data_IF_150147799790
#
_entry.id   IF_150147799790
#
_cell.length_a   1.000
_cell.length_b   1.000
_cell.length_c   1.000
_cell.angle_alpha   90.00
_cell.angle_beta   90.00
_cell.angle_gamma   90.00
#
_symmetry.space_group_name_H-M   'P 1'
#
loop_
_entity.id
_entity.type
_entity.pdbx_description
1 polymer ?
#
# COMPACT_ATOMS: atom_id res chain seq x y z
N UNK A 1 -40.64 36.59 -14.61
CA UNK A 1 -39.38 36.90 -13.68
C UNK A 1 -39.34 35.32 -13.03
N UNK A 2 -37.65 35.13 -13.42
CA UNK A 2 -37.08 34.44 -12.22
C UNK A 2 -37.11 33.07 -11.88
N UNK A 3 -36.68 32.00 -12.50
CA UNK A 3 -36.15 30.61 -12.47
C UNK A 3 -34.51 31.03 -11.54
N UNK A 4 -34.57 29.79 -10.53
CA UNK A 4 -32.87 29.18 -10.45
C UNK A 4 -33.22 29.39 -9.17
N UNK A 5 -33.00 28.19 -8.12
CA UNK A 5 -32.32 27.00 -8.18
C UNK A 5 -31.22 27.29 -6.63
N UNK A 6 -31.56 26.71 -5.76
CA UNK A 6 -30.56 26.32 -4.31
C UNK A 6 -30.43 24.95 -4.23
N UNK A 7 -30.42 24.20 -4.95
CA UNK A 7 -30.54 22.46 -4.68
C UNK A 7 -29.45 22.13 -5.28
N UNK A 8 -27.91 21.69 -4.76
CA UNK A 8 -27.29 20.68 -4.65
C UNK A 8 -25.75 21.07 -4.87
N UNK A 9 -25.78 21.19 -3.30
CA UNK A 9 -24.37 21.31 -2.37
C UNK A 9 -23.79 19.49 -2.14
N UNK A 10 -22.86 19.10 -2.80
CA UNK A 10 -23.03 17.68 -2.50
C UNK A 10 -22.71 16.92 -3.94
N UNK A 11 -20.91 17.06 -4.28
CA UNK A 11 -20.30 16.28 -5.64
C UNK A 11 -19.24 16.74 -5.25
N UNK A 12 -18.39 17.03 -4.39
CA UNK A 12 -16.53 17.33 -4.92
C UNK A 12 -15.97 17.25 -3.74
N UNK A 13 -16.44 16.00 -2.38
CA UNK A 13 -15.71 16.00 -1.57
C UNK A 13 -14.68 14.61 -1.54
N UNK A 14 -15.10 13.64 -2.85
CA UNK A 14 -14.24 12.28 -2.78
C UNK A 14 -13.12 12.42 -3.45
N UNK A 15 -12.90 13.43 -4.50
CA UNK A 15 -11.69 13.36 -5.50
C UNK A 15 -10.41 14.12 -5.77
N UNK A 16 -10.32 15.07 -4.54
CA UNK A 16 -9.35 16.24 -4.29
C UNK A 16 -7.98 15.52 -4.17
N UNK A 17 -7.47 13.94 -3.35
CA UNK A 17 -6.28 13.63 -2.89
C UNK A 17 -5.79 12.59 -3.62
N UNK A 18 -6.11 12.63 -5.23
CA UNK A 18 -5.54 11.87 -6.18
C UNK A 18 -4.78 13.16 -7.62
N UNK A 19 -5.06 14.18 -7.54
CA UNK A 19 -4.47 15.58 -7.95
C UNK A 19 -3.30 15.86 -8.52
N UNK A 20 -2.57 15.35 -6.97
CA UNK A 20 -1.12 15.77 -7.61
C UNK A 20 -0.21 15.12 -7.97
N UNK A 21 -0.90 13.79 -8.23
CA UNK A 21 0.14 12.94 -8.79
C UNK A 21 0.45 12.61 -10.04
N UNK A 22 -0.53 13.29 -10.95
CA UNK A 22 -0.77 13.12 -12.25
C UNK A 22 -0.08 14.18 -13.06
N UNK A 23 0.67 14.66 -12.13
CA UNK A 23 1.51 16.48 -13.13
C UNK A 23 2.48 16.59 -12.78
N UNK A 24 3.30 15.73 -13.77
CA UNK A 24 4.97 15.40 -14.23
C UNK A 24 4.56 15.23 -15.61
N UNK A 25 5.21 15.91 -16.46
CA UNK A 25 5.23 16.20 -17.80
C UNK A 25 6.48 14.76 -18.45
N UNK A 26 6.09 14.99 -19.61
CA UNK A 26 6.37 13.26 -20.68
C UNK A 26 7.81 13.03 -19.94
N UNK A 27 7.94 12.12 -18.99
CA UNK A 27 9.02 10.89 -18.49
C UNK A 27 8.33 10.02 -18.93
N UNK A 28 9.55 9.06 -19.49
CA UNK A 28 9.21 7.49 -19.29
C UNK A 28 8.32 7.28 -18.25
N UNK A 29 7.36 6.34 -18.87
CA UNK A 29 6.25 6.03 -18.50
C UNK A 29 7.07 4.96 -16.22
N UNK A 30 6.53 5.61 -15.54
CA UNK A 30 7.09 5.68 -14.28
C UNK A 30 6.67 3.62 -14.58
N UNK A 31 7.65 2.97 -14.16
CA UNK A 31 7.59 1.54 -13.79
C UNK A 31 6.29 1.25 -13.48
N UNK A 32 5.35 0.87 -13.94
CA UNK A 32 3.87 0.11 -13.37
C UNK A 32 4.15 -0.47 -11.83
N UNK A 33 4.65 -1.70 -11.87
CA UNK A 33 5.35 -1.55 -10.50
C UNK A 33 5.67 -1.09 -9.71
N UNK A 34 6.54 -0.03 -9.90
CA UNK A 34 7.42 1.03 -8.85
C UNK A 34 6.12 1.87 -8.76
N UNK A 35 4.81 2.37 -9.42
CA UNK A 35 3.86 2.84 -9.08
C UNK A 35 2.82 2.11 -8.42
N UNK A 36 2.81 1.22 -8.50
CA UNK A 36 1.22 0.31 -7.76
C UNK A 36 2.23 0.11 -6.10
N UNK A 37 3.42 0.00 -6.07
CA UNK A 37 4.51 -0.29 -4.79
C UNK A 37 3.93 1.47 -4.17
N UNK A 38 4.13 2.53 -4.74
CA UNK A 38 4.01 3.98 -3.73
C UNK A 38 2.09 3.94 -3.54
N UNK A 39 1.70 3.67 -4.37
CA UNK A 39 0.39 3.04 -4.04
C UNK A 39 -0.04 2.57 -2.96
N UNK A 40 0.44 1.51 -2.83
CA UNK A 40 -0.13 0.38 -1.72
C UNK A 40 1.02 1.09 -0.38
N UNK A 41 1.96 1.69 -0.67
CA UNK A 41 2.74 2.60 0.83
C UNK A 41 1.85 3.86 1.00
N UNK A 42 1.01 4.39 0.28
CA UNK A 42 0.26 5.41 0.55
C UNK A 42 -0.76 4.78 1.32
N UNK A 43 -1.37 3.75 0.40
CA UNK A 43 -3.02 2.52 1.25
C UNK A 43 -2.51 2.44 2.52
N UNK A 44 -1.60 1.99 2.63
CA UNK A 44 -0.75 0.92 4.28
C UNK A 44 -0.54 1.94 5.25
N UNK A 45 -0.14 3.49 4.61
CA UNK A 45 0.50 4.94 5.93
C UNK A 45 -1.15 5.11 5.95
N UNK A 46 -1.93 5.73 4.76
CA UNK A 46 -3.73 5.98 5.48
C UNK A 46 -4.33 5.37 6.35
N UNK A 47 -3.73 3.95 6.07
CA UNK A 47 -4.68 2.63 6.66
C UNK A 47 -4.42 2.65 8.23
N UNK A 48 -2.82 2.71 8.45
CA UNK A 48 -2.40 2.80 9.91
C UNK A 48 -2.60 4.26 10.50
N UNK A 49 -2.57 5.23 9.72
CA UNK A 49 -3.05 6.52 10.74
C UNK A 49 -4.07 6.90 10.97
N UNK A 50 -5.07 6.10 10.22
CA UNK A 50 -6.76 6.22 10.74
C UNK A 50 -6.88 4.80 11.84
N UNK A 51 -6.13 3.91 11.97
CA UNK A 51 -5.75 3.25 13.24
C UNK A 51 -5.30 3.72 14.46
N UNK A 52 -4.44 4.33 14.18
CA UNK A 52 -4.24 5.46 15.02
C UNK A 52 -5.01 6.32 15.89
N UNK A 53 -5.77 7.15 15.08
CA UNK A 53 -6.58 7.86 15.44
C UNK A 53 -7.96 7.37 16.06
N UNK A 54 -8.30 6.17 15.17
CA UNK A 54 -9.28 5.70 15.91
C UNK A 54 -8.61 5.46 17.45
N UNK A 55 -7.92 4.53 17.31
CA UNK A 55 -7.49 4.18 18.82
C UNK A 55 -7.71 5.23 20.05
N UNK A 56 -6.98 6.77 19.35
CA UNK A 56 -7.11 7.88 20.54
C UNK A 56 -8.58 7.90 20.80
N UNK A 57 -9.19 7.90 19.46
CA UNK A 57 -10.86 8.71 19.86
C UNK A 57 -11.86 7.77 20.86
N UNK A 58 -11.14 6.32 20.54
CA UNK A 58 -11.96 5.37 21.45
C UNK A 58 -11.73 5.42 22.90
N UNK A 59 -9.95 5.38 23.04
CA UNK A 59 -9.87 6.54 24.80
C UNK A 59 -10.17 7.09 25.34
N UNK A 60 -10.87 8.25 24.28
CA UNK A 60 -11.80 9.67 24.29
C UNK A 60 -12.81 9.39 24.55
N UNK A 61 -13.95 8.03 24.24
CA UNK A 61 -15.07 7.86 23.99
C UNK A 61 -15.66 8.65 23.32
N UNK A 62 -15.04 9.16 22.25
CA UNK A 62 -15.76 9.65 21.07
C UNK A 62 -15.64 9.21 19.67
N UNK A 63 -15.86 7.96 19.81
CA UNK A 63 -16.05 7.36 18.12
C UNK A 63 -17.61 7.07 17.69
N UNK A 64 -17.50 8.39 16.56
CA UNK A 64 -18.66 8.36 16.03
C UNK A 64 -18.70 7.99 14.63
N UNK A 65 -19.72 7.22 14.11
CA UNK A 65 -20.47 6.41 12.84
C UNK A 65 -19.31 7.13 11.42
N UNK A 66 -18.89 8.35 11.56
CA UNK A 66 -17.96 8.91 10.32
C UNK A 66 -16.82 8.58 10.35
N UNK A 67 -16.44 8.21 11.89
CA UNK A 67 -14.86 7.72 12.04
C UNK A 67 -14.79 6.28 11.30
N UNK A 68 -15.89 5.13 11.73
CA UNK A 68 -15.83 3.79 11.22
C UNK A 68 -16.21 3.85 9.85
N UNK A 69 -16.91 4.84 9.05
CA UNK A 69 -16.76 4.66 7.67
C UNK A 69 -15.33 4.68 6.92
N UNK A 70 -14.75 6.05 7.64
CA UNK A 70 -13.18 6.28 7.28
C UNK A 70 -12.55 5.16 7.39
N UNK A 71 -12.42 4.24 8.49
CA UNK A 71 -11.71 2.80 8.87
C UNK A 71 -12.22 1.84 7.83
N UNK A 72 -13.52 1.93 7.44
CA UNK A 72 -13.90 0.66 6.27
C UNK A 72 -13.10 1.19 4.74
N UNK A 73 -13.69 2.30 4.56
CA UNK A 73 -12.88 3.00 2.82
C UNK A 73 -11.14 2.97 2.85
N UNK A 74 -10.50 3.42 3.65
CA UNK A 74 -8.88 3.26 4.06
C UNK A 74 -8.74 1.71 4.11
N UNK A 75 -9.29 0.39 5.07
CA UNK A 75 -9.17 -0.69 4.70
C UNK A 75 -9.49 -1.53 3.33
N UNK A 76 -10.47 -0.77 2.51
CA UNK A 76 -10.83 -0.94 0.94
C UNK A 76 -9.81 -0.43 -0.06
N UNK A 77 -9.27 0.74 -0.01
CA UNK A 77 -8.31 1.40 -0.61
C UNK A 77 -6.88 0.69 -0.24
N UNK A 78 -6.35 0.43 0.89
CA UNK A 78 -5.71 -0.70 0.99
C UNK A 78 -5.72 -2.05 0.20
N UNK A 79 -6.71 -2.61 0.60
CA UNK A 79 -7.02 -4.06 -0.04
C UNK A 79 -7.10 -4.07 -2.02
N UNK A 80 -7.66 -2.92 -2.50
CA UNK A 80 -7.18 -2.76 -3.68
C UNK A 80 -6.37 -2.25 -4.54
N UNK A 81 -4.89 -1.54 -3.51
CA UNK A 81 -3.45 -1.58 -3.87
C UNK A 81 -2.63 -2.69 -3.60
N UNK A 82 -3.14 -3.50 -2.65
CA UNK A 82 -2.57 -4.86 -2.54
C UNK A 82 -2.59 -5.70 -3.78
N UNK A 83 -4.20 -5.63 -3.68
CA UNK A 83 -4.25 -6.55 -4.63
C UNK A 83 -3.60 -6.34 -6.51
N UNK A 84 -4.20 -5.17 -6.87
CA UNK A 84 -2.95 -4.52 -7.87
C UNK A 84 -1.53 -4.66 -7.93
N UNK A 85 -0.83 -4.61 -6.69
CA UNK A 85 0.11 -4.60 -6.50
C UNK A 85 0.70 -6.05 -7.11
N UNK A 86 -0.02 -6.87 -6.05
CA UNK A 86 0.23 -8.97 -6.05
C UNK A 86 -0.05 -8.80 -7.51
N UNK A 87 -1.02 -8.69 -8.52
CA UNK A 87 -1.00 -8.89 -9.88
C UNK A 87 -0.03 -9.02 -11.08
N UNK A 88 1.15 -7.97 -10.09
CA UNK A 88 2.36 -7.35 -10.82
C UNK A 88 3.44 -8.47 -11.29
N UNK A 89 4.11 -8.47 -11.52
CA UNK A 89 5.54 -9.38 -11.56
C UNK A 89 6.59 -8.31 -11.96
N UNK A 90 7.33 -8.37 -11.25
CA UNK A 90 8.93 -7.38 -11.43
C UNK A 90 9.49 -7.85 -12.06
N UNK A 91 9.23 -7.24 -13.50
CA UNK A 91 10.68 -7.46 -14.92
C UNK A 91 11.82 -7.05 -14.82
N UNK A 92 12.39 -5.85 -13.68
CA UNK A 92 13.14 -5.24 -13.77
C UNK A 92 13.43 -5.12 -12.51
N UNK A 93 14.95 -4.61 -12.63
CA UNK A 93 15.76 -5.07 -11.19
C UNK A 93 15.14 -4.00 -10.01
N UNK A 94 15.36 -2.59 -10.30
CA UNK A 94 14.26 -1.43 -9.12
C UNK A 94 13.25 -2.01 -8.73
N UNK A 95 12.06 -2.48 -9.76
CA UNK A 95 10.78 -3.01 -8.99
C UNK A 95 10.74 -4.30 -8.02
N UNK A 96 12.33 -5.59 -8.36
CA UNK A 96 12.20 -6.09 -7.68
C UNK A 96 12.71 -6.27 -6.18
N UNK A 97 13.60 -4.91 -6.26
CA UNK A 97 14.41 -4.57 -4.75
C UNK A 97 13.42 -3.79 -4.54
N UNK A 98 12.46 -2.83 -4.98
CA UNK A 98 11.42 -2.11 -4.62
C UNK A 98 10.46 -2.83 -3.83
N UNK A 99 9.67 -4.03 -4.45
CA UNK A 99 8.63 -5.00 -4.26
C UNK A 99 9.77 -5.47 -2.41
N UNK A 100 10.82 -6.17 -2.22
CA UNK A 100 11.47 -6.54 -1.21
C UNK A 100 11.65 -5.71 -0.48
N UNK A 101 11.88 -4.46 -0.16
CA UNK A 101 12.00 -3.32 0.80
C UNK A 101 10.54 -3.01 1.22
N UNK A 102 9.52 -3.17 0.11
CA UNK A 102 7.89 -2.86 0.44
C UNK A 102 7.60 -3.77 1.62
N UNK A 103 7.98 -4.68 1.35
CA UNK A 103 7.95 -6.41 2.49
C UNK A 103 8.29 -6.36 3.30
N UNK A 104 9.40 -5.63 3.33
CA UNK A 104 10.63 -6.03 4.81
C UNK A 104 10.01 -4.60 5.77
N UNK A 105 9.10 -3.65 5.18
CA UNK A 105 9.05 -2.37 5.93
C UNK A 105 7.14 -2.77 6.47
N UNK A 106 6.39 -3.47 5.91
CA UNK A 106 5.32 -3.86 6.30
C UNK A 106 5.56 -4.68 7.32
N UNK A 107 7.10 -5.42 7.42
CA UNK A 107 6.95 -6.13 8.29
C UNK A 107 7.56 -6.15 9.58
N UNK A 108 8.13 -4.41 9.72
CA UNK A 108 8.55 -3.79 10.95
C UNK A 108 7.85 -3.43 11.30
N UNK A 109 6.69 -3.15 10.88
CA UNK A 109 5.12 -2.37 10.89
C UNK A 109 4.54 -3.33 11.62
N UNK A 110 4.31 -4.65 12.00
CA UNK A 110 3.45 -5.27 12.32
C UNK A 110 3.93 -5.54 13.95
N UNK A 111 2.86 -5.83 14.52
CA UNK A 111 2.52 -5.73 15.92
C UNK A 111 3.71 -6.92 16.15
N UNK A 112 4.18 -6.78 17.65
CA UNK A 112 5.17 -7.82 18.26
C UNK A 112 4.72 -9.00 18.06
N UNK A 113 3.35 -9.21 18.63
CA UNK A 113 2.72 -10.73 19.10
C UNK A 113 2.35 -11.18 17.21
N UNK A 114 2.66 -10.45 16.63
CA UNK A 114 1.94 -10.79 15.29
C UNK A 114 3.44 -10.67 13.88
N UNK A 115 4.26 -10.00 14.46
CA UNK A 115 5.40 -10.17 13.67
C UNK A 115 5.85 -11.55 13.15
N UNK A 116 5.87 -12.50 13.82
CA UNK A 116 6.83 -13.97 13.03
C UNK A 116 5.40 -14.47 12.07
N UNK A 117 4.28 -14.05 12.12
CA UNK A 117 2.96 -14.11 11.19
C UNK A 117 3.29 -13.27 9.87
N UNK A 118 3.49 -12.46 10.39
CA UNK A 118 3.56 -10.98 9.27
C UNK A 118 4.59 -11.48 7.85
N UNK A 119 5.93 -11.67 9.05
CA UNK A 119 7.02 -12.02 8.54
C UNK A 119 7.01 -13.70 7.44
N UNK A 120 6.31 -14.58 7.77
CA UNK A 120 6.24 -15.57 7.15
C UNK A 120 5.13 -15.21 5.88
N UNK A 121 3.68 -14.84 6.05
CA UNK A 121 3.09 -14.37 5.03
C UNK A 121 4.00 -13.44 3.82
N UNK A 122 4.92 -12.20 3.68
CA UNK A 122 6.00 -11.52 3.71
C UNK A 122 6.43 -12.89 2.63
N UNK A 123 7.61 -13.84 3.07
CA UNK A 123 8.23 -14.32 2.69
C UNK A 123 7.37 -15.48 1.14
N UNK A 124 6.08 -16.34 1.87
CA UNK A 124 5.52 -16.97 1.19
C UNK A 124 4.74 -16.07 -0.16
N UNK A 125 4.64 -14.71 0.05
CA UNK A 125 4.43 -13.75 -0.81
C UNK A 125 5.44 -13.53 -2.29
N UNK A 126 6.45 -13.16 -1.45
CA UNK A 126 7.51 -13.19 -2.72
C UNK A 126 8.25 -14.37 -2.66
N UNK A 127 8.32 -15.68 -2.74
CA UNK A 127 8.32 -16.87 -3.07
C UNK A 127 7.64 -16.71 -3.79
N UNK A 128 6.19 -16.87 -4.47
CA UNK A 128 5.16 -16.93 -5.05
C UNK A 128 5.31 -15.34 -6.48
N UNK A 129 5.56 -14.61 -5.86
CA UNK A 129 6.04 -13.49 -6.97
C UNK A 129 7.06 -14.09 -7.87
N UNK A 130 8.36 -13.88 -7.47
CA UNK A 130 9.35 -14.52 -8.08
C UNK A 130 9.94 -15.73 -8.59
N UNK A 131 8.73 -16.64 -8.54
CA UNK A 131 8.89 -17.84 -8.70
C UNK A 131 7.82 -17.93 -10.54
N UNK A 132 7.29 -16.95 -10.79
CA UNK A 132 6.65 -16.35 -12.21
C UNK A 132 7.41 -15.89 -13.09
N UNK A 133 6.88 -16.88 -14.20
CA UNK A 133 7.54 -16.05 -15.78
C UNK A 133 7.99 -15.11 -15.61
N UNK A 134 9.56 -14.80 -16.35
CA UNK A 134 9.44 -13.13 -16.35
C UNK A 134 9.91 -12.02 -15.36
N UNK A 135 10.07 -13.31 -14.09
CA UNK A 135 10.32 -12.12 -12.85
C UNK A 135 11.97 -12.00 -12.62
N UNK A 136 12.04 -10.79 -12.77
CA UNK A 136 13.62 -10.36 -12.21
C UNK A 136 14.53 -11.38 -11.82
N UNK A 137 15.15 -11.99 -11.62
CA UNK A 137 16.04 -12.57 -10.52
C UNK A 137 16.82 -11.84 -9.81
N UNK A 138 16.61 -11.70 -8.13
CA UNK A 138 17.58 -10.86 -7.36
C UNK A 138 18.03 -12.28 -6.43
N UNK A 139 19.69 -12.01 -6.61
CA UNK A 139 21.03 -12.11 -6.36
C UNK A 139 20.53 -12.54 -4.74
N UNK A 140 20.95 -13.35 -4.01
CA UNK A 140 20.61 -13.74 -2.55
C UNK A 140 21.55 -12.75 -1.55
N UNK A 141 22.56 -11.76 -2.25
CA UNK A 141 23.05 -10.65 -1.52
C UNK A 141 22.56 -9.15 -1.68
N UNK A 142 22.06 -9.20 -2.81
CA UNK A 142 20.86 -8.12 -3.11
C UNK A 142 19.66 -8.24 -1.86
N UNK A 143 18.99 -9.82 -1.97
CA UNK A 143 18.09 -10.16 -0.64
C UNK A 143 18.65 -9.62 0.63
N UNK A 144 19.70 -10.33 1.24
CA UNK A 144 19.84 -9.76 3.01
C UNK A 144 20.18 -8.26 3.02
N UNK A 145 20.53 -7.70 2.10
CA UNK A 145 21.14 -5.93 1.78
C UNK A 145 19.63 -5.09 1.99
N UNK A 146 18.72 -5.66 1.35
CA UNK A 146 17.31 -4.98 1.21
C UNK A 146 16.35 -5.77 2.33
N UNK A 147 16.24 -6.65 3.11
CA UNK A 147 15.37 -6.57 3.74
C UNK A 147 16.33 -7.47 5.44
N UNK A 148 17.18 -6.91 6.25
CA UNK A 148 17.57 -7.25 7.75
C UNK A 148 16.40 -8.02 8.04
N UNK A 149 15.42 -8.08 8.04
CA UNK A 149 14.21 -8.60 8.89
C UNK A 149 13.40 -9.78 8.12
N UNK A 150 14.12 -10.11 6.97
CA UNK A 150 13.67 -11.42 6.38
C UNK A 150 14.38 -11.98 5.59
N UNK A 151 14.48 -13.59 6.06
CA UNK A 151 15.84 -14.71 5.44
C UNK A 151 15.41 -14.79 3.94
N UNK A 152 16.30 -15.09 3.54
CA UNK A 152 16.53 -15.52 2.01
C UNK A 152 15.04 -16.46 1.43
N UNK A 153 14.24 -16.44 1.01
CA UNK A 153 13.58 -17.62 0.74
C UNK A 153 14.31 -18.61 -0.21
N UNK A 154 14.20 -19.62 1.17
CA UNK A 154 14.49 -21.52 0.44
C UNK A 154 13.99 -21.88 -1.00
N UNK A 155 14.70 -22.17 -1.93
CA UNK A 155 14.18 -22.66 -3.06
C UNK A 155 12.96 -23.67 -3.07
#
# INVERSE_FOLDING_TARGET
MTFHAVTRRGLFGGAILLGPLLRTGMATPPDPMLAAIRLAEAADTAHRAAGLLSASRMAGGVLTPEWRAERISTAKARFVARLTLHGMTPTTRDAAAALVRYYSERVSHAHPTGAHGARRAALRRLREVFARPGAYPLDRTAWASLSPSLPIPAD
#
